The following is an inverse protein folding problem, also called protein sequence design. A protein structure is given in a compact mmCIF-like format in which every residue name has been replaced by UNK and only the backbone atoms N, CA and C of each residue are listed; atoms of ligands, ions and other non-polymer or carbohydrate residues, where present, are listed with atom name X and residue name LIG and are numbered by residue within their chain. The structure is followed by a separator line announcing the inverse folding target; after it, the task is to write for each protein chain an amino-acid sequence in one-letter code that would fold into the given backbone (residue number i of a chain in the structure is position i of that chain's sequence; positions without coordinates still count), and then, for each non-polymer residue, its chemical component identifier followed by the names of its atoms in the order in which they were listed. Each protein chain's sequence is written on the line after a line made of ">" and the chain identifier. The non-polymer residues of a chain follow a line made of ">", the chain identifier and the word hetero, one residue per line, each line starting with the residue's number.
data_IF_827687276913
#
_entry.id   IF_827687276913
#
_cell.length_a   1.000
_cell.length_b   1.000
_cell.length_c   1.000
_cell.angle_alpha   90.00
_cell.angle_beta   90.00
_cell.angle_gamma   90.00
#
_symmetry.space_group_name_H-M   'P 1'
#
loop_
_entity.id
_entity.type
_entity.pdbx_description
1 polymer ?
#
# COMPACT_ATOMS: atom_id res chain seq x y z
N UNK A 1 -16.22 1.58 -8.31
CA UNK A 1 -16.00 2.23 -6.67
C UNK A 1 -14.94 3.41 -7.01
N UNK A 2 -15.69 4.35 -6.27
CA UNK A 2 -15.27 6.25 -6.92
C UNK A 2 -13.74 6.79 -6.08
N UNK A 3 -13.17 7.31 -6.71
CA UNK A 3 -11.69 8.10 -6.23
C UNK A 3 -12.46 9.35 -5.53
N UNK A 4 -11.67 9.53 -4.83
CA UNK A 4 -12.49 10.05 -3.39
C UNK A 4 -11.91 11.90 -4.01
N UNK A 5 -10.61 11.66 -3.73
CA UNK A 5 -10.07 12.92 -4.08
C UNK A 5 -8.62 13.06 -4.91
N UNK A 6 -7.83 14.37 -5.39
CA UNK A 6 -7.36 14.72 -6.12
C UNK A 6 -7.85 15.11 -7.97
N UNK A 7 -6.99 14.51 -8.58
CA UNK A 7 -6.85 14.83 -10.12
C UNK A 7 -8.31 14.33 -10.80
N UNK A 8 -8.65 13.31 -10.16
CA UNK A 8 -9.36 12.08 -10.79
C UNK A 8 -11.02 12.20 -10.04
N UNK A 9 -11.12 12.65 -8.44
CA UNK A 9 -11.98 12.81 -7.61
C UNK A 9 -13.52 13.15 -8.72
N UNK A 10 -13.89 11.91 -7.84
CA UNK A 10 -15.32 11.42 -8.25
C UNK A 10 -15.74 10.99 -9.39
N UNK A 11 -14.59 10.48 -10.03
CA UNK A 11 -14.60 9.21 -11.31
C UNK A 11 -14.69 7.91 -10.68
N UNK A 12 -15.55 6.84 -11.18
CA UNK A 12 -15.75 5.29 -10.81
C UNK A 12 -14.56 4.85 -11.96
N UNK A 13 -14.13 3.95 -10.78
CA UNK A 13 -12.99 2.79 -11.39
C UNK A 13 -14.32 1.64 -11.17
N UNK A 14 -13.72 0.62 -12.17
CA UNK A 14 -14.22 -0.73 -12.79
C UNK A 14 -13.63 -1.39 -11.11
N UNK A 15 -14.85 -2.52 -11.00
CA UNK A 15 -14.21 -3.64 -9.78
C UNK A 15 -15.17 -4.69 -10.42
N UNK A 16 -13.97 -6.12 -10.34
CA UNK A 16 -14.53 -7.21 -10.63
C UNK A 16 -15.68 -7.67 -10.22
N UNK A 17 -16.95 -8.49 -10.81
CA UNK A 17 -18.04 -8.80 -10.56
C UNK A 17 -17.76 -10.32 -9.10
N UNK A 18 -18.39 -10.06 -8.01
CA UNK A 18 -18.36 -11.37 -7.04
C UNK A 18 -16.77 -11.31 -5.98
N UNK A 19 -16.33 -9.89 -6.03
CA UNK A 19 -15.46 -10.14 -4.67
C UNK A 19 -15.43 -10.80 -3.70
N UNK A 20 -15.30 -11.37 -3.09
CA UNK A 20 -15.23 -12.50 -1.47
C UNK A 20 -14.46 -11.12 -0.45
N UNK A 21 -13.74 -10.46 -1.15
CA UNK A 21 -12.98 -9.52 -0.48
C UNK A 21 -13.65 -8.07 -0.39
N UNK A 22 -14.19 -7.62 0.31
CA UNK A 22 -14.85 -5.83 0.46
C UNK A 22 -13.39 -5.00 0.33
N UNK A 23 -13.40 -4.08 -0.37
CA UNK A 23 -12.56 -3.19 -0.21
C UNK A 23 -12.69 -2.05 0.46
N UNK A 24 -11.56 -1.33 1.43
CA UNK A 24 -11.55 -0.44 2.41
C UNK A 24 -12.84 0.00 2.50
N UNK A 25 -13.78 0.20 2.90
CA UNK A 25 -14.83 0.87 3.33
C UNK A 25 -14.42 2.36 2.95
N UNK A 26 -15.28 3.53 2.27
CA UNK A 26 -14.72 4.63 1.85
C UNK A 26 -14.52 5.46 3.21
N UNK A 27 -15.46 5.25 4.05
CA UNK A 27 -14.05 5.49 5.66
C UNK A 27 -12.88 5.03 6.26
N UNK A 28 -12.86 4.18 5.77
CA UNK A 28 -11.16 4.11 5.98
C UNK A 28 -10.29 4.07 4.66
N UNK A 29 -10.65 4.05 4.12
CA UNK A 29 -9.91 4.86 2.77
C UNK A 29 -9.50 6.53 3.01
N UNK A 30 -10.82 6.87 2.97
CA UNK A 30 -10.42 8.58 3.56
C UNK A 30 -9.65 8.56 5.03
N UNK A 31 -9.49 7.81 5.98
CA UNK A 31 -8.81 8.09 6.94
C UNK A 31 -7.41 7.82 6.22
N UNK A 32 -7.17 6.38 5.81
CA UNK A 32 -6.28 6.05 5.15
C UNK A 32 -5.34 7.46 4.69
N UNK A 33 -6.09 8.03 3.77
CA UNK A 33 -5.50 9.09 2.96
C UNK A 33 -5.46 10.29 2.98
N UNK A 34 -6.07 10.40 4.51
CA UNK A 34 -5.79 11.47 5.24
C UNK A 34 -4.41 11.95 6.25
N UNK A 35 -4.23 10.51 6.49
CA UNK A 35 -3.08 10.03 7.67
C UNK A 35 -1.61 10.52 6.53
N UNK A 36 -1.79 9.78 5.46
CA UNK A 36 -0.33 9.25 4.42
C UNK A 36 -0.34 11.01 3.49
N UNK A 37 -1.50 11.66 3.35
CA UNK A 37 -1.21 13.24 2.80
C UNK A 37 -0.49 13.80 2.54
N UNK A 38 0.67 14.17 3.48
CA UNK A 38 2.15 14.74 3.29
C UNK A 38 3.01 13.99 2.35
N UNK A 39 2.56 13.03 2.25
CA UNK A 39 3.60 11.98 1.60
C UNK A 39 3.18 11.59 0.15
N UNK A 40 1.97 11.82 -0.14
CA UNK A 40 1.58 11.18 -1.60
C UNK A 40 2.19 12.45 -2.57
N UNK A 41 2.51 13.95 -2.53
CA UNK A 41 3.14 14.27 -3.67
C UNK A 41 4.45 13.81 -4.02
N UNK A 42 4.84 13.74 -5.32
CA UNK A 42 5.62 12.95 -5.81
C UNK A 42 6.30 11.90 -5.61
N UNK A 43 5.35 11.14 -4.66
CA UNK A 43 5.62 9.95 -4.31
C UNK A 43 5.64 8.41 -5.36
N UNK A 44 6.39 7.65 -4.98
CA UNK A 44 6.35 6.70 -5.81
C UNK A 44 6.05 5.64 -4.78
N UNK A 45 4.85 4.90 -4.96
CA UNK A 45 4.01 3.81 -4.59
C UNK A 45 4.36 2.38 -4.69
N UNK A 46 4.54 1.66 -4.24
CA UNK A 46 4.08 0.40 -4.69
C UNK A 46 2.71 0.02 -3.84
N UNK A 47 1.80 -0.95 -4.48
CA UNK A 47 0.14 -1.34 -4.05
C UNK A 47 0.31 -2.73 -4.38
N UNK A 48 0.34 -3.69 -3.07
CA UNK A 48 0.19 -5.36 -3.35
C UNK A 48 -1.12 -5.39 -2.77
N UNK A 49 -1.42 -6.80 -3.58
CA UNK A 49 -2.69 -7.07 -3.15
C UNK A 49 -3.58 -6.12 -4.12
N UNK A 50 -3.08 -5.50 -5.26
CA UNK A 50 -3.76 -4.11 -5.74
C UNK A 50 -5.42 -4.47 -6.46
N UNK A 51 -5.94 -5.29 -6.38
CA UNK A 51 -6.90 -5.80 -6.89
C UNK A 51 -7.58 -4.75 -8.35
N UNK A 52 -8.44 -4.27 -8.29
CA UNK A 52 -8.55 -2.86 -9.58
C UNK A 52 -8.29 -2.15 -9.17
N UNK A 53 -6.94 -1.72 -8.43
CA UNK A 53 -5.77 -0.39 -8.45
C UNK A 53 -6.57 0.90 -7.44
N UNK A 54 -7.66 -0.06 -6.03
CA UNK A 54 -8.45 1.52 -5.58
C UNK A 54 -7.02 2.27 -4.74
N UNK A 55 -6.18 1.72 -4.37
CA UNK A 55 -5.62 2.41 -3.43
C UNK A 55 -3.52 3.00 -4.31
N UNK A 56 -3.71 2.25 -5.04
CA UNK A 56 -2.44 3.33 -6.24
C UNK A 56 -2.96 4.00 -7.04
N UNK A 57 -4.37 3.86 -7.55
CA UNK A 57 -4.85 4.87 -8.52
C UNK A 57 -5.18 6.12 -7.44
N UNK A 58 -5.71 6.25 -6.32
CA UNK A 58 -6.14 7.05 -5.34
C UNK A 58 -4.54 8.30 -5.13
N UNK A 59 -3.97 7.29 -5.16
CA UNK A 59 -2.51 8.00 -4.66
C UNK A 59 -2.03 8.98 -5.67
N UNK A 60 -1.88 8.35 -7.15
CA UNK A 60 -1.85 8.94 -8.08
C UNK A 60 -2.48 9.80 -8.45
N UNK A 61 -3.95 10.24 -8.10
CA UNK A 61 -4.83 11.43 -8.34
C UNK A 61 -4.69 12.16 -7.03
N UNK A 62 -4.08 11.37 -6.61
CA UNK A 62 -3.27 13.12 -5.13
C UNK A 62 -2.23 13.07 -5.54
N UNK A 63 -1.45 12.83 -6.66
CA UNK A 63 0.04 13.47 -6.66
C UNK A 63 0.82 12.16 -6.55
N UNK A 64 0.78 11.37 -6.34
CA UNK A 64 1.98 10.35 -6.52
C UNK A 64 2.47 10.46 -7.70
N UNK A 65 3.67 10.48 -7.71
CA UNK A 65 4.38 10.49 -9.20
C UNK A 65 4.10 8.93 -9.94
N UNK A 66 4.27 7.89 -9.56
CA UNK A 66 4.64 6.17 -10.11
C UNK A 66 3.80 5.54 -9.18
N UNK A 67 3.06 4.47 -9.34
CA UNK A 67 2.71 3.19 -8.95
C UNK A 67 2.85 2.16 -9.75
N UNK A 68 3.51 1.27 -8.67
CA UNK A 68 3.51 -0.39 -8.92
C UNK A 68 2.81 -0.75 -8.93
N UNK A 69 1.38 -1.56 -9.40
CA UNK A 69 0.27 -2.56 -9.13
C UNK A 69 1.07 -3.86 -9.32
N UNK A 70 0.83 -4.67 -7.76
CA UNK A 70 1.17 -6.48 -8.07
C UNK A 70 -0.99 -7.19 -7.94
N UNK A 71 -0.61 -8.06 -8.96
CA UNK A 71 -2.04 -8.56 -8.86
C UNK A 71 -1.93 -9.84 -9.63
N UNK A 72 -2.92 -11.23 -8.88
CA UNK A 72 -2.73 -12.18 -9.76
C UNK A 72 -3.89 -12.58 -10.13
N UNK A 73 -4.86 -11.95 -10.04
CA UNK A 73 -6.09 -12.49 -10.65
C UNK A 73 -6.24 -11.59 -11.53
N UNK A 74 -6.79 -12.44 -12.91
CA UNK A 74 -6.90 -11.97 -14.05
C UNK A 74 -8.32 -11.36 -13.67
N UNK A 75 -9.34 -11.24 -13.30
CA UNK A 75 -10.88 -10.68 -13.67
C UNK A 75 -10.00 -8.84 -12.72
N UNK A 76 -9.08 -8.85 -11.85
CA UNK A 76 -8.98 -7.94 -10.92
C UNK A 76 -7.99 -6.91 -12.24
N UNK A 77 -7.20 -7.75 -12.72
CA UNK A 77 -6.25 -7.30 -13.58
C UNK A 77 -6.63 -6.75 -14.55
N UNK A 78 -7.60 -7.23 -15.36
CA UNK A 78 -8.42 -7.09 -16.65
C UNK A 78 -9.41 -5.34 -16.15
N UNK A 79 -9.59 -5.30 -15.05
CA UNK A 79 -10.31 -4.04 -14.29
C UNK A 79 -9.45 -3.44 -14.06
N UNK A 80 -8.27 -3.17 -13.26
CA UNK A 80 -7.37 -2.57 -13.55
C UNK A 80 -6.84 -1.82 -14.36
N UNK A 81 -6.38 -2.52 -15.74
CA UNK A 81 -5.80 -2.46 -16.90
C UNK A 81 -7.09 -1.59 -17.22
N UNK A 82 -8.18 -1.59 -17.98
CA UNK A 82 -9.13 -0.79 -17.92
C UNK A 82 -9.36 0.54 -17.15
N UNK A 83 -9.26 0.88 -15.74
CA UNK A 83 -9.47 1.76 -15.13
C UNK A 83 -8.20 2.43 -15.59
N UNK A 84 -6.77 2.18 -15.73
CA UNK A 84 -5.76 2.87 -16.06
C UNK A 84 -5.86 3.79 -17.21
N UNK A 85 -5.81 2.59 -18.50
CA UNK A 85 -6.31 2.81 -19.54
C UNK A 85 -7.51 4.31 -19.59
N UNK A 86 -8.52 4.09 -19.06
CA UNK A 86 -9.72 5.03 -18.82
C UNK A 86 -9.22 6.28 -18.53
N UNK A 87 -8.35 6.22 -16.98
CA UNK A 87 -7.96 7.27 -16.51
C UNK A 87 -6.55 8.06 -17.29
N UNK A 88 -6.25 7.66 -18.13
CA UNK A 88 -5.03 8.23 -18.90
C UNK A 88 -4.08 8.19 -18.26
N UNK A 89 -3.90 6.79 -16.91
CA UNK A 89 -2.56 6.85 -16.14
C UNK A 89 -1.55 5.83 -16.49
N UNK A 90 -1.22 5.39 -17.67
CA UNK A 90 -0.18 4.76 -17.91
C UNK A 90 1.15 4.67 -18.03
N UNK A 91 1.53 6.01 -17.86
CA UNK A 91 2.73 6.43 -18.34
C UNK A 91 3.35 7.17 -16.61
N UNK A 92 2.21 6.79 -15.68
CA UNK A 92 2.25 6.65 -14.37
C UNK A 92 2.57 5.43 -13.38
N UNK A 93 2.17 4.15 -14.00
CA UNK A 93 2.23 3.02 -13.35
C UNK A 93 2.61 2.16 -14.15
N UNK A 94 2.84 0.74 -13.62
CA UNK A 94 3.37 -0.35 -13.96
C UNK A 94 2.47 -1.47 -13.09
N UNK A 95 2.39 -2.54 -14.15
CA UNK A 95 1.14 -3.67 -13.56
C UNK A 95 2.36 -5.05 -13.59
N UNK A 96 2.70 -5.45 -12.68
CA UNK A 96 3.26 -6.71 -12.22
C UNK A 96 2.27 -7.96 -12.05
N UNK A 97 2.10 -8.41 -13.04
CA UNK A 97 1.20 -10.01 -12.64
C UNK A 97 1.76 -11.38 -12.29
N UNK A 98 1.27 -11.49 -11.20
CA UNK A 98 1.65 -12.75 -10.45
C UNK A 98 1.81 -12.55 -8.92
N UNK A 99 2.29 -14.35 -8.15
CA UNK A 99 2.37 -14.28 -7.22
C UNK A 99 3.31 -13.26 -6.41
N UNK A 100 2.74 -12.11 -5.38
CA UNK A 100 3.68 -11.61 -4.57
C UNK A 100 5.03 -12.45 -3.78
N UNK A 101 4.61 -13.41 -3.09
CA UNK A 101 5.83 -14.10 -2.92
C UNK A 101 6.83 -15.03 -3.55
N UNK A 102 6.05 -15.22 -5.04
CA UNK A 102 7.11 -15.88 -5.89
C UNK A 102 7.79 -14.94 -6.29
N UNK A 103 7.63 -13.38 -6.76
CA UNK A 103 8.06 -12.45 -7.98
C UNK A 103 8.68 -11.64 -7.53
N UNK A 104 8.03 -11.05 -5.95
CA UNK A 104 8.38 -9.57 -5.70
C UNK A 104 9.95 -9.29 -5.70
N UNK A 105 10.56 -10.18 -5.59
CA UNK A 105 12.00 -9.83 -5.72
C UNK A 105 12.72 -9.31 -6.91
N UNK A 106 12.14 -9.94 -7.97
CA UNK A 106 12.28 -9.80 -9.79
C UNK A 106 11.80 -8.17 -9.67
N UNK A 107 10.41 -7.99 -8.98
CA UNK A 107 9.92 -6.58 -9.40
C UNK A 107 10.55 -5.81 -8.75
N UNK A 108 11.25 -5.62 -7.54
CA UNK A 108 11.77 -4.80 -6.79
C UNK A 108 13.09 -4.31 -7.89
N UNK A 109 13.95 -5.30 -8.18
CA UNK A 109 15.01 -4.99 -9.20
C UNK A 109 14.71 -3.83 -10.27
N UNK A 110 13.65 -3.51 -11.10
CA UNK A 110 12.87 -2.94 -11.77
C UNK A 110 12.74 -1.35 -10.82
N UNK A 111 12.42 -1.53 -9.98
CA UNK A 111 11.88 -0.17 -9.36
C UNK A 111 13.38 0.61 -9.22
N UNK A 112 13.38 1.90 -9.71
CA UNK A 112 14.67 2.65 -9.63
C UNK A 112 15.05 3.60 -9.07
N UNK A 113 13.65 4.07 -8.20
CA UNK A 113 13.77 5.02 -7.53
C UNK A 113 13.14 4.70 -5.60
N UNK A 114 13.78 5.56 -4.86
CA UNK A 114 13.42 5.15 -3.42
C UNK A 114 11.52 5.32 -3.19
N UNK A 115 10.84 3.95 -2.59
CA UNK A 115 9.53 3.89 -2.58
C UNK A 115 9.51 4.33 -1.29
N UNK A 116 8.32 5.70 -1.42
CA UNK A 116 7.45 6.33 -0.35
C UNK A 116 6.51 5.76 0.74
N UNK A 117 6.02 4.93 -0.59
CA UNK A 117 4.73 4.19 0.24
C UNK A 117 4.52 3.17 -0.33
N UNK A 118 4.64 1.62 0.70
CA UNK A 118 3.40 0.58 0.12
C UNK A 118 2.45 0.18 0.37
N UNK A 119 1.39 0.02 0.05
CA UNK A 119 -0.18 -0.77 0.45
C UNK A 119 0.34 -2.21 0.34
N UNK A 120 0.01 -3.01 1.59
CA UNK A 120 -0.55 -4.31 1.76
C UNK A 120 -1.38 -4.54 1.91
N UNK A 121 -2.69 -4.69 1.33
CA UNK A 121 -4.15 -5.17 1.12
C UNK A 121 -4.34 -6.62 0.78
N UNK A 122 -4.20 -7.42 1.50
CA UNK A 122 -4.29 -8.61 0.73
C UNK A 122 -5.89 -9.34 1.42
N UNK A 123 -6.46 -10.52 0.88
CA UNK A 123 -7.52 -10.90 1.83
C UNK A 123 -7.66 -11.14 2.81
N UNK A 124 -8.41 -10.79 4.20
CA UNK A 124 -8.21 -11.30 5.71
C UNK A 124 -7.76 -12.10 6.12
N UNK A 125 -8.17 -13.54 5.21
CA UNK A 125 -8.21 -15.51 5.17
C UNK A 125 -6.49 -14.79 5.25
N UNK A 126 -5.42 -14.40 4.02
CA UNK A 126 -4.40 -14.53 3.53
C UNK A 126 -3.79 -14.40 4.84
N UNK A 127 -3.96 -12.87 5.67
CA UNK A 127 -2.96 -12.50 6.86
C UNK A 127 -3.19 -13.34 7.81
N UNK A 128 -4.09 -14.31 8.14
CA UNK A 128 -4.31 -14.86 9.32
C UNK A 128 -3.70 -16.37 9.35
N UNK A 129 -3.32 -16.47 7.82
CA UNK A 129 -2.70 -17.96 7.59
C UNK A 129 -0.77 -17.79 7.35
N UNK A 130 -0.74 -16.37 7.63
CA UNK A 130 0.82 -16.17 7.19
C UNK A 130 1.44 -16.70 8.83
N UNK A 131 2.49 -17.42 7.49
CA UNK A 131 3.68 -17.68 8.47
C UNK A 131 4.56 -16.24 8.28
N UNK A 132 4.90 -15.80 9.82
CA UNK A 132 5.67 -14.42 9.81
C UNK A 132 6.87 -14.54 9.63
N UNK A 133 8.18 -15.68 9.84
CA UNK A 133 9.00 -15.96 9.77
C UNK A 133 9.28 -15.82 8.12
N UNK A 134 8.70 -16.17 6.64
CA UNK A 134 8.82 -16.28 5.83
C UNK A 134 8.31 -15.06 5.29
N UNK A 135 6.75 -14.55 5.60
CA UNK A 135 6.23 -13.50 5.49
C UNK A 135 7.82 -12.34 5.73
N UNK A 136 8.09 -11.86 6.98
CA UNK A 136 9.16 -11.07 6.90
C UNK A 136 10.67 -11.40 6.12
N UNK A 137 10.90 -12.63 5.92
CA UNK A 137 12.11 -12.80 4.60
C UNK A 137 11.70 -12.38 3.14
N UNK A 138 10.57 -12.51 2.82
CA UNK A 138 9.90 -12.65 1.33
C UNK A 138 9.23 -11.43 1.16
N UNK A 139 8.94 -10.87 2.31
CA UNK A 139 8.18 -9.43 2.08
C UNK A 139 8.65 -8.15 2.92
N UNK A 140 8.26 -8.35 3.78
CA UNK A 140 8.75 -7.00 5.02
C UNK A 140 10.54 -6.68 4.07
N UNK A 141 11.23 -7.67 4.43
CA UNK A 141 12.47 -7.31 4.41
C UNK A 141 13.14 -7.04 3.18
N UNK A 142 12.86 -7.41 1.99
CA UNK A 142 12.68 -7.13 0.69
C UNK A 142 12.23 -5.20 0.26
N UNK A 143 10.94 -5.18 0.64
CA UNK A 143 10.87 -3.96 0.33
C UNK A 143 11.06 -3.25 1.47
N UNK A 144 11.75 -3.25 2.98
CA UNK A 144 12.65 -2.26 3.59
C UNK A 144 13.29 -1.54 2.86
N UNK A 145 14.14 -2.45 1.94
CA UNK A 145 15.45 -1.95 1.42
C UNK A 145 15.25 -1.26 0.03
N UNK A 146 13.94 -0.61 -0.09
CA UNK A 146 13.45 0.23 -1.52
C UNK A 146 12.79 1.14 -0.71
N UNK A 147 12.80 1.28 0.89
CA UNK A 147 11.93 2.05 1.38
C UNK A 147 12.45 3.02 1.65
N UNK A 148 12.56 4.46 1.10
CA UNK A 148 12.91 5.83 1.70
C UNK A 148 13.02 5.85 3.47
N UNK A 149 13.48 6.67 3.95
CA UNK A 149 14.26 7.26 5.60
C UNK A 149 12.41 7.47 5.69
N UNK A 150 11.76 8.10 5.23
CA UNK A 150 10.55 8.98 5.58
C UNK A 150 9.56 7.76 4.99
N UNK A 151 9.58 6.50 4.35
CA UNK A 151 8.88 6.14 3.56
C UNK A 151 7.71 4.90 4.82
N UNK A 152 6.85 4.66 4.06
CA UNK A 152 5.81 3.72 5.51
C UNK A 152 5.21 2.19 4.08
N UNK A 153 5.22 1.58 4.90
CA UNK A 153 4.52 0.54 4.25
C UNK A 153 3.29 0.24 5.44
N UNK A 154 2.32 0.39 4.66
CA UNK A 154 0.26 0.16 5.46
C UNK A 154 -0.07 -1.30 5.00
N UNK A 155 -0.57 -1.66 5.99
CA UNK A 155 -0.86 -3.08 6.12
C UNK A 155 -2.50 -3.06 6.76
N UNK A 156 -2.86 -3.51 6.01
CA UNK A 156 -4.26 -3.93 6.06
C UNK A 156 -4.81 -5.04 6.63
N UNK A 157 -5.22 -5.29 7.74
CA UNK A 157 -5.71 -6.45 8.30
C UNK A 157 -6.80 -6.88 9.15
N UNK A 158 -7.26 -7.96 9.55
CA UNK A 158 -8.08 -8.03 10.81
C UNK A 158 -7.48 -7.71 12.17
N UNK A 159 -8.66 -6.66 12.51
CA UNK A 159 -7.62 -6.22 14.38
C UNK A 159 -7.34 -6.90 15.02
N UNK A 160 -7.58 -8.09 15.07
CA UNK A 160 -7.03 -9.45 16.02
C UNK A 160 -5.77 -10.24 15.81
N UNK A 161 -5.43 -9.91 14.55
CA UNK A 161 -3.70 -9.86 13.74
C UNK A 161 -2.76 -9.61 15.00
N UNK A 162 -1.97 -9.96 15.71
CA UNK A 162 -1.01 -9.88 15.92
C UNK A 162 0.16 -9.83 15.43
N UNK A 163 0.96 -8.62 15.22
CA UNK A 163 2.25 -8.53 14.25
C UNK A 163 3.48 -9.22 15.52
N UNK A 164 4.53 -9.96 15.13
CA UNK A 164 5.65 -10.41 15.53
C UNK A 164 6.16 -9.25 16.56
N UNK A 165 6.77 -9.31 17.80
CA UNK A 165 7.51 -8.51 18.61
C UNK A 165 8.36 -7.45 17.71
N UNK A 166 9.03 -8.42 16.87
CA UNK A 166 10.20 -7.61 15.96
C UNK A 166 9.74 -7.90 14.49
N UNK A 167 9.79 -7.25 13.67
CA UNK A 167 10.06 -6.89 12.01
C UNK A 167 11.29 -6.30 11.67
N UNK A 168 12.63 -6.13 12.14
CA UNK A 168 13.01 -5.62 11.56
C UNK A 168 13.74 -5.86 9.95
N UNK A 169 13.82 -4.77 9.74
CA UNK A 169 14.74 -3.25 9.98
C UNK A 169 12.76 -2.13 10.04
N UNK A 170 11.87 -2.59 10.32
CA UNK A 170 10.48 -2.18 10.51
C UNK A 170 10.13 -2.12 11.69
N UNK A 171 9.71 -0.98 12.01
CA UNK A 171 8.94 -0.74 13.21
C UNK A 171 7.70 -0.14 13.25
N UNK A 172 6.73 -0.57 14.16
CA UNK A 172 5.38 -0.03 14.16
C UNK A 172 5.42 1.23 14.43
N UNK A 173 5.10 2.42 13.69
CA UNK A 173 5.41 3.19 13.78
C UNK A 173 3.29 3.72 14.12
N UNK A 174 2.56 3.37 13.96
CA UNK A 174 0.86 3.32 14.42
C UNK A 174 0.21 2.62 13.96
N UNK A 175 -0.79 2.34 14.78
CA UNK A 175 -1.78 1.18 14.60
C UNK A 175 -3.33 2.07 15.00
N UNK A 176 -4.11 1.60 13.42
CA UNK A 176 -5.17 2.36 13.75
C UNK A 176 -6.75 1.27 13.55
N UNK A 177 -7.77 1.52 14.90
CA UNK A 177 -8.89 0.15 14.38
C UNK A 177 -9.93 0.98 13.46
N UNK A 178 -10.21 0.11 12.89
CA UNK A 178 -11.50 0.75 12.56
C UNK A 178 -12.63 -1.04 12.29
N UNK A 179 -13.46 -0.95 13.33
CA UNK A 179 -14.68 -1.90 13.50
C UNK A 179 -13.68 -2.85 13.67
N UNK A 180 -13.70 -4.40 12.67
CA UNK A 180 -13.28 -5.23 12.15
C UNK A 180 -11.92 -5.32 11.71
N UNK A 181 -11.34 -4.18 11.25
CA UNK A 181 -9.96 -4.03 10.65
C UNK A 181 -9.40 -3.27 10.91
N UNK A 182 -7.55 -3.27 10.92
CA UNK A 182 -6.61 -2.49 11.33
C UNK A 182 -5.95 -2.15 10.18
N UNK A 183 -5.37 -0.74 10.15
CA UNK A 183 -4.20 -0.16 9.09
C UNK A 183 -2.98 -0.11 10.33
N UNK A 184 -1.92 -0.81 9.99
CA UNK A 184 -0.88 -1.04 10.57
C UNK A 184 0.12 -0.47 9.57
N UNK A 185 0.80 0.91 10.15
CA UNK A 185 1.77 1.56 9.37
C UNK A 185 3.44 1.23 10.06
N UNK A 186 4.05 1.06 8.97
CA UNK A 186 5.42 0.47 9.56
C UNK A 186 6.47 1.59 8.73
N UNK A 187 7.68 1.38 9.60
CA UNK A 187 8.87 2.36 8.82
C UNK A 187 10.40 1.81 9.44
N UNK A 188 11.29 2.55 9.12
CA UNK A 188 12.46 2.15 9.15
C UNK A 188 13.09 2.84 10.52
N UNK A 189 12.62 4.27 10.63
CA UNK A 189 12.43 4.67 12.21
C UNK A 189 12.02 4.31 13.15
N UNK A 190 12.41 3.83 14.66
CA UNK A 190 12.22 3.55 15.89
C UNK A 190 11.57 4.68 16.41
N UNK A 191 9.74 4.46 16.97
CA UNK A 191 9.30 5.71 16.95
C UNK A 191 9.71 6.96 18.09
N UNK A 192 10.79 6.27 19.21
CA UNK A 192 11.30 6.87 19.92
C UNK A 192 12.48 8.16 19.68
N UNK A 193 13.08 7.68 18.35
CA UNK A 193 13.79 8.98 17.50
C UNK A 193 12.81 10.04 16.93
N UNK A 194 12.04 9.42 16.58
CA UNK A 194 11.24 10.59 15.63
C UNK A 194 10.48 11.83 16.64
N UNK A 195 10.52 11.81 18.03
CA UNK A 195 9.88 12.39 18.71
C UNK A 195 11.02 13.50 19.25
N UNK A 196 12.80 13.13 18.64
CA UNK A 196 13.60 13.59 19.22
C UNK A 196 13.65 14.80 17.62
N UNK A 197 13.59 14.12 16.75
CA UNK A 197 14.25 15.06 15.22
C UNK A 197 13.06 16.03 15.47
N UNK A 198 11.49 15.84 15.47
CA UNK A 198 10.42 16.76 15.91
C UNK A 198 10.87 17.50 16.54
N UNK A 199 11.26 17.70 17.49
CA UNK A 199 11.44 19.26 18.83
C UNK A 199 12.42 20.08 18.57
N UNK A 200 13.30 19.61 17.93
CA UNK A 200 14.55 20.60 17.24
C UNK A 200 13.98 21.35 15.96
N UNK A 201 13.03 21.25 15.50
CA UNK A 201 12.42 21.81 14.06
C UNK A 201 11.31 22.55 14.41
N UNK A 202 10.96 23.01 16.05
CA UNK A 202 9.89 23.64 16.48
C UNK A 202 10.62 24.57 17.61
N UNK A 203 12.05 25.02 17.67
CA UNK A 203 12.54 26.06 17.90
C UNK A 203 13.19 26.95 16.87
#
# INVERSE_FOLDING_TARGET
>A
MRIIAGKFKGRNILTPKGLTTRPPTGRVKTALFNIINPLLPDAVVIDLFSGSGSLGIEAISRGARFCYFAEQDHDAISCLERNIRTLGITKSCRVWIGDIFEHLHWWLDEVLWEVNLVFIDPPFKTVAEWNWQQVQKNLFTPLARKLSNDGLIILRCHRNISLPSALEPLYVQQRRDYGKMSLIFMGLEHPEEQNHTNRHQRR
#
